data_IF_340837231407
#
_entry.id   IF_340837231407
#
_cell.length_a   1.000
_cell.length_b   1.000
_cell.length_c   1.000
_cell.angle_alpha   90.00
_cell.angle_beta   90.00
_cell.angle_gamma   90.00
#
_symmetry.space_group_name_H-M   'P 1'
#
loop_
_entity.id
_entity.type
_entity.pdbx_description
1 polymer ?
#
# COMPACT_ATOMS: atom_id res chain seq x y z
N UNK A 1 -10.24 -5.27 -1.06
CA UNK A 1 -10.89 -4.21 -0.10
C UNK A 1 -11.66 -3.86 0.39
N UNK A 2 -12.98 -4.75 -0.25
CA UNK A 2 -14.30 -4.39 0.37
C UNK A 2 -14.45 -5.38 1.30
N UNK A 3 -13.49 -6.77 1.35
CA UNK A 3 -13.56 -7.79 2.20
C UNK A 3 -13.38 -7.47 3.35
N UNK A 4 -11.48 -6.92 3.01
CA UNK A 4 -10.86 -6.51 4.43
C UNK A 4 -11.64 -5.25 5.23
N UNK A 5 -12.59 -4.35 4.74
CA UNK A 5 -13.41 -3.66 5.78
C UNK A 5 -14.54 -4.10 5.85
N UNK A 6 -15.17 -5.69 5.81
CA UNK A 6 -15.96 -5.99 6.56
C UNK A 6 -15.61 -7.26 7.54
N UNK A 7 -14.24 -7.59 7.13
CA UNK A 7 -13.69 -8.59 8.17
C UNK A 7 -13.05 -8.11 9.37
N UNK A 8 -12.19 -6.62 9.12
CA UNK A 8 -11.93 -5.64 10.01
C UNK A 8 -12.46 -4.46 10.49
N UNK A 9 -13.47 -4.67 10.43
CA UNK A 9 -14.44 -2.85 9.76
C UNK A 9 -13.89 -1.58 11.59
N UNK A 10 -13.23 -2.42 12.61
CA UNK A 10 -12.75 -1.64 13.66
C UNK A 10 -11.10 -1.04 13.36
N UNK A 11 -10.22 -1.99 12.15
CA UNK A 11 -9.42 -1.06 11.69
C UNK A 11 -9.28 -0.89 10.30
N UNK A 12 -10.32 -1.01 9.81
CA UNK A 12 -10.33 -0.75 8.50
C UNK A 12 -11.37 0.29 7.97
N UNK A 13 -11.40 1.70 7.88
CA UNK A 13 -12.26 2.61 7.73
C UNK A 13 -13.44 2.29 6.10
N UNK A 14 -12.08 2.46 5.06
CA UNK A 14 -12.42 2.70 3.86
C UNK A 14 -11.17 2.37 2.91
N UNK A 15 -11.40 2.84 1.80
CA UNK A 15 -9.90 3.25 0.90
C UNK A 15 -10.12 3.92 0.08
N UNK A 16 -8.88 4.07 -1.17
CA UNK A 16 -8.68 4.93 -1.92
C UNK A 16 -7.94 4.44 -3.53
N UNK A 17 -9.04 4.73 -4.53
CA UNK A 17 -8.38 4.32 -5.75
C UNK A 17 -7.44 4.85 -6.09
N UNK A 18 -5.76 4.34 -6.26
CA UNK A 18 -4.90 4.91 -7.10
C UNK A 18 -4.85 5.06 -8.29
N UNK A 19 -4.03 6.66 -8.57
CA UNK A 19 -4.04 7.22 -9.98
C UNK A 19 -2.98 6.92 -10.92
N UNK A 20 -2.94 7.46 -11.93
CA UNK A 20 -1.36 7.27 -12.46
C UNK A 20 -0.23 8.19 -11.73
N UNK A 21 0.78 7.62 -11.51
CA UNK A 21 2.38 8.48 -10.78
C UNK A 21 1.96 8.00 -9.42
N UNK A 22 0.82 7.49 -8.79
CA UNK A 22 0.54 6.76 -7.77
C UNK A 22 1.91 5.70 -7.21
N UNK A 23 3.05 6.09 -6.15
CA UNK A 23 3.73 4.89 -5.81
C UNK A 23 3.96 4.16 -4.82
N UNK A 24 4.13 2.98 -4.52
CA UNK A 24 4.18 2.39 -3.12
C UNK A 24 5.42 2.74 -2.72
N UNK A 25 5.44 2.71 -1.41
CA UNK A 25 6.58 3.02 -0.33
C UNK A 25 6.60 2.14 0.68
N UNK A 26 7.84 1.23 1.13
CA UNK A 26 8.12 0.89 2.13
C UNK A 26 8.01 1.44 3.61
N UNK A 27 7.60 1.39 4.82
CA UNK A 27 7.30 1.98 5.94
C UNK A 27 7.96 1.10 6.75
N UNK A 28 8.30 0.43 6.67
CA UNK A 28 9.37 -0.78 7.30
C UNK A 28 10.05 -1.46 6.14
N UNK A 29 11.10 -1.12 6.22
CA UNK A 29 11.91 -2.07 4.61
C UNK A 29 12.83 -3.08 5.74
N UNK A 30 12.59 -3.08 6.96
CA UNK A 30 13.51 -4.25 7.56
C UNK A 30 12.48 -5.54 8.00
N UNK A 31 10.70 -5.44 7.72
CA UNK A 31 9.76 -6.54 8.00
C UNK A 31 10.25 -7.64 7.50
N UNK A 32 10.69 -8.30 7.31
CA UNK A 32 10.70 -10.00 6.74
C UNK A 32 9.86 -10.46 5.38
N UNK A 33 8.70 -9.49 4.97
CA UNK A 33 8.15 -9.38 4.46
C UNK A 33 8.47 -8.76 2.93
N UNK A 34 9.52 -7.96 2.65
CA UNK A 34 10.43 -7.48 2.14
C UNK A 34 11.66 -7.85 2.47
N UNK A 35 12.08 -9.01 2.30
CA UNK A 35 13.52 -9.94 2.20
C UNK A 35 13.61 -9.62 0.82
N UNK A 36 15.23 -9.49 0.57
CA UNK A 36 15.81 -8.98 -0.61
C UNK A 36 14.62 -8.53 -1.37
N UNK A 37 13.88 -7.34 -1.05
CA UNK A 37 13.36 -6.45 -2.22
C UNK A 37 13.74 -5.01 -1.24
N UNK A 38 14.27 -3.91 -2.41
CA UNK A 38 14.56 -3.03 -2.37
C UNK A 38 13.39 -1.92 -2.46
N UNK A 39 13.69 -0.90 -1.57
CA UNK A 39 12.63 0.35 -1.25
C UNK A 39 12.16 0.70 -2.29
N UNK A 40 12.76 1.00 -3.89
CA UNK A 40 12.31 1.19 -5.11
C UNK A 40 11.29 0.23 -5.73
N UNK A 41 11.98 -1.25 -5.51
CA UNK A 41 10.97 -2.38 -6.26
C UNK A 41 9.41 -2.30 -6.37
N UNK A 42 8.89 -1.71 -5.33
CA UNK A 42 7.25 -1.87 -4.95
C UNK A 42 6.89 -0.13 -5.67
N UNK A 43 7.38 0.46 -6.74
CA UNK A 43 7.09 1.65 -7.41
C UNK A 43 6.21 1.05 -8.03
N UNK A 44 6.15 0.16 -9.07
CA UNK A 44 5.73 -0.42 -9.91
C UNK A 44 6.05 -2.08 -10.30
N UNK A 45 4.48 -2.75 -10.35
CA UNK A 45 4.90 -3.71 -10.81
C UNK A 45 4.31 -4.24 -12.51
N UNK A 46 5.50 -4.54 -13.21
CA UNK A 46 5.51 -5.10 -14.51
C UNK A 46 4.39 -5.99 -14.94
N UNK A 47 3.17 -5.36 -16.08
CA UNK A 47 2.83 -6.35 -16.67
C UNK A 47 3.18 -5.85 -18.43
N UNK A 48 2.66 -7.64 -18.97
CA UNK A 48 3.00 -7.56 -20.30
C UNK A 48 1.60 -6.89 -20.66
N UNK A 49 0.83 -6.27 -20.64
CA UNK A 49 0.02 -5.26 -21.55
C UNK A 49 0.21 -4.08 -21.22
N UNK A 50 0.13 -2.98 -22.71
CA UNK A 50 0.55 -2.01 -22.00
C UNK A 50 -1.07 -0.71 -21.38
N UNK A 51 -0.85 -1.53 -20.05
CA UNK A 51 -1.85 -1.02 -19.28
C UNK A 51 -0.84 0.38 -17.88
N UNK A 52 -1.24 0.64 -17.27
CA UNK A 52 -1.01 1.31 -16.57
C UNK A 52 -0.14 0.76 -15.15
N UNK A 53 1.75 0.64 -15.45
CA UNK A 53 2.05 -0.29 -13.91
C UNK A 53 1.49 0.27 -12.70
N UNK A 54 0.38 -0.27 -12.20
CA UNK A 54 0.39 0.01 -10.81
C UNK A 54 0.95 -0.85 -9.82
N UNK A 55 1.13 -1.16 -8.66
CA UNK A 55 1.79 -2.06 -8.34
C UNK A 55 0.66 -2.31 -7.10
N UNK A 56 -0.64 -0.97 -6.80
CA UNK A 56 -1.78 -1.78 -5.97
C UNK A 56 -2.83 -0.92 -6.42
N UNK A 57 -3.83 -1.89 -5.99
CA UNK A 57 -5.45 -2.04 -6.95
C UNK A 57 -5.92 -0.60 -5.78
N UNK A 58 -5.57 -0.54 -4.59
CA UNK A 58 -6.07 0.35 -3.80
C UNK A 58 -5.51 1.18 -2.67
N UNK A 59 -5.25 1.46 -1.94
CA UNK A 59 -5.17 2.15 -0.96
C UNK A 59 -6.16 2.23 0.45
N UNK A 60 -5.43 1.18 1.42
CA UNK A 60 -6.89 1.37 2.67
C UNK A 60 -6.60 2.69 3.40
N UNK A 61 -7.67 3.03 4.18
CA UNK A 61 -7.73 4.48 5.53
C UNK A 61 -8.14 2.98 6.56
N UNK A 62 -6.67 2.98 7.76
CA UNK A 62 -6.78 2.65 8.66
C UNK A 62 -7.03 3.19 10.39
N UNK A 63 -7.75 2.70 10.95
CA UNK A 63 -7.03 3.39 11.83
C UNK A 63 -5.70 2.90 12.92
N UNK A 64 -4.92 4.23 13.04
CA UNK A 64 -3.24 3.81 13.72
C UNK A 64 -4.19 3.47 14.92
N UNK A 65 -3.72 2.65 15.32
CA UNK A 65 -3.59 1.82 16.92
C UNK A 65 -1.84 0.74 16.81
N UNK A 66 -1.95 0.47 18.43
CA UNK A 66 -1.35 -0.80 18.34
C UNK A 66 -1.10 -1.80 17.90
N UNK A 67 -2.61 -2.48 17.17
CA UNK A 67 -2.98 -3.47 17.05
C UNK A 67 -2.74 -3.69 15.11
N UNK A 68 -2.43 -2.33 14.85
CA UNK A 68 -2.04 -1.77 13.42
C UNK A 68 -0.77 -1.45 13.27
N UNK A 69 0.12 -2.73 12.29
CA UNK A 69 1.50 -2.19 11.87
C UNK A 69 1.57 -2.56 10.49
N UNK A 70 2.08 -1.02 10.23
CA UNK A 70 2.11 -0.29 8.49
C UNK A 70 3.53 -0.67 8.03
N UNK A 71 3.10 -1.41 7.06
CA UNK A 71 4.21 -2.20 5.92
C UNK A 71 4.78 -0.64 5.04
N UNK A 72 3.48 -1.24 4.10
CA UNK A 72 3.76 -0.20 3.14
C UNK A 72 2.30 0.41 2.58
N UNK A 73 2.52 1.68 2.27
CA UNK A 73 1.54 2.62 1.45
C UNK A 73 2.13 3.47 0.88
N UNK A 74 1.07 4.10 0.30
CA UNK A 74 1.44 5.17 -0.73
C UNK A 74 1.22 6.81 -0.54
N UNK A 75 1.37 7.26 -1.01
CA UNK A 75 1.51 9.11 -0.54
C UNK A 75 1.01 9.45 -1.92
N UNK A 76 -0.07 10.28 -1.52
CA UNK A 76 -0.60 11.09 -2.75
C UNK A 76 -0.53 12.73 -2.18
N UNK A 77 0.40 13.55 -2.63
CA UNK A 77 0.35 15.11 -2.79
C UNK A 77 -0.43 15.52 -3.52
N UNK A 78 -1.52 16.15 -3.24
CA UNK A 78 -2.34 16.87 -3.68
C UNK A 78 -1.68 18.64 -3.09
N UNK A 79 -1.30 18.74 -4.84
CA UNK A 79 -1.18 20.95 -4.23
C UNK A 79 -2.34 21.81 -5.16
N UNK A 80 -3.37 22.27 -4.59
CA UNK A 80 -4.21 23.08 -5.30
C UNK A 80 -3.45 24.44 -5.58
N UNK A 81 -3.61 24.36 -6.91
CA UNK A 81 -3.71 26.22 -7.36
C UNK A 81 -4.42 26.87 -8.05
N UNK A 82 -4.95 27.72 -6.92
CA UNK A 82 -5.92 28.54 -6.96
C UNK A 82 -5.17 29.64 -8.01
N UNK A 83 -6.03 29.96 -9.22
CA UNK A 83 -5.78 30.55 -10.08
C UNK A 83 -5.52 32.32 -9.80
N UNK A 84 -5.49 32.30 -8.66
CA UNK A 84 -5.12 34.08 -8.10
C UNK A 84 -3.74 34.20 -8.10
N UNK A 85 -3.21 35.41 -7.67
CA UNK A 85 -1.99 36.26 -7.53
C UNK A 85 -0.97 34.96 -7.14
N UNK A 86 0.31 35.41 -7.87
CA UNK A 86 1.32 34.65 -7.43
C UNK A 86 1.54 34.78 -5.85
N UNK A 87 1.38 35.31 -4.85
CA UNK A 87 1.26 35.34 -3.67
C UNK A 87 -0.12 34.13 -3.23
N UNK A 88 -0.56 33.71 -3.91
CA UNK A 88 -2.06 32.71 -3.24
C UNK A 88 -1.67 31.23 -4.15
N UNK A 89 -0.82 31.22 -4.84
CA UNK A 89 -0.22 29.61 -5.94
C UNK A 89 -0.10 28.59 -5.07
N UNK A 90 -0.08 28.14 -3.78
CA UNK A 90 -0.37 27.33 -3.12
C UNK A 90 -1.21 27.40 -1.72
N UNK A 91 -2.51 27.24 -2.04
CA UNK A 91 -3.33 27.41 -0.56
C UNK A 91 -3.44 26.22 -0.07
N UNK A 92 -3.37 24.89 -0.04
CA UNK A 92 -3.27 24.07 0.30
C UNK A 92 -2.64 22.83 -0.36
N UNK A 93 -1.45 22.48 0.22
CA UNK A 93 -1.03 20.76 0.66
C UNK A 93 -1.49 19.86 1.04
N UNK A 94 -2.47 18.82 0.53
CA UNK A 94 -2.83 17.70 1.17
C UNK A 94 -2.35 16.75 1.10
N UNK A 95 -1.69 15.74 1.70
CA UNK A 95 -1.09 14.41 1.85
C UNK A 95 -2.17 13.52 2.35
N UNK A 96 -2.47 12.65 1.41
CA UNK A 96 -3.31 11.75 1.74
C UNK A 96 -2.73 10.38 1.20
N UNK A 97 -2.40 9.45 2.68
CA UNK A 97 -2.06 8.69 2.90
C UNK A 97 -2.73 6.98 3.13
N UNK A 98 -2.54 6.31 2.11
CA UNK A 98 -3.32 5.33 2.42
C UNK A 98 -2.45 3.79 2.00
N UNK A 99 -2.70 2.70 2.90
CA UNK A 99 -1.77 1.78 2.96
C UNK A 99 -1.98 0.75 2.35
N UNK A 100 -1.06 -0.10 1.50
CA UNK A 100 -1.04 -0.98 1.00
C UNK A 100 -0.99 -2.66 1.74
N UNK A 101 -0.07 -2.57 2.58
CA UNK A 101 0.42 -3.72 3.17
C UNK A 101 0.74 -3.73 4.58
N UNK A 102 -0.65 -3.97 5.08
CA UNK A 102 -0.66 -4.27 6.87
C UNK A 102 -0.84 -5.22 7.24
N UNK A 103 -0.20 -5.65 8.57
CA UNK A 103 -0.64 -6.32 9.85
C UNK A 103 -1.23 -5.81 10.62
N UNK A 104 -2.78 -6.88 11.43
CA UNK A 104 -3.74 -6.69 11.93
C UNK A 104 -3.40 -7.67 13.16
N UNK A 105 -2.98 -7.47 14.30
CA UNK A 105 -3.45 -8.45 15.70
C UNK A 105 -4.69 -8.32 15.92
N UNK A 106 -5.07 -10.00 16.25
CA UNK A 106 -6.38 -10.13 16.20
C UNK A 106 -6.75 -11.71 17.25
N UNK A 107 -6.55 -11.16 18.36
CA UNK A 107 -6.19 -12.00 19.42
C UNK A 107 -5.07 -12.54 19.65
N UNK A 108 -4.81 -13.80 19.04
CA UNK A 108 -3.78 -14.22 19.44
C UNK A 108 -2.82 -14.46 18.35
N UNK A 109 -3.29 -14.32 17.04
CA UNK A 109 -3.00 -14.10 15.97
C UNK A 109 -2.83 -13.18 14.92
N UNK A 110 -2.15 -12.94 14.05
CA UNK A 110 -1.90 -11.81 12.71
C UNK A 110 -2.34 -12.27 11.82
N UNK A 111 -3.21 -10.92 11.25
CA UNK A 111 -3.72 -11.23 9.92
C UNK A 111 -2.81 -10.13 8.75
N UNK A 112 -2.47 -10.23 8.10
CA UNK A 112 -2.00 -9.67 7.21
C UNK A 112 -3.09 -9.28 5.94
N UNK A 113 -3.26 -7.86 5.49
CA UNK A 113 -3.80 -7.12 4.52
C UNK A 113 -3.13 -6.30 3.43
N UNK A 114 -2.93 -7.06 2.41
CA UNK A 114 -2.97 -6.82 1.18
C UNK A 114 -3.70 -5.93 -0.10
N UNK A 115 -3.22 -5.03 -0.54
CA UNK A 115 -4.02 -4.66 -1.53
C UNK A 115 -3.15 -4.06 -2.81
N UNK A 116 -1.50 -4.88 -2.73
CA UNK A 116 -0.67 -4.86 -3.81
C UNK A 116 -1.15 -6.04 -4.95
N UNK A 117 -0.60 -5.71 -5.79
CA UNK A 117 -1.06 -6.13 -7.11
C UNK A 117 -0.11 -7.55 -7.16
N UNK A 118 -0.31 -8.50 -6.22
CA UNK A 118 0.53 -9.90 -6.52
C UNK A 118 0.00 -11.00 -7.23
N UNK A 119 -0.95 -10.62 -7.96
CA UNK A 119 -1.56 -11.93 -8.69
C UNK A 119 -0.47 -11.55 -10.29
N UNK A 120 0.22 -10.38 -10.35
CA UNK A 120 1.40 -10.44 -11.49
C UNK A 120 2.15 -11.38 -11.01
N UNK A 121 2.71 -11.97 -10.14
CA UNK A 121 3.36 -12.71 -9.82
C UNK A 121 4.40 -13.69 -10.99
N UNK A 122 3.37 -13.85 -12.11
CA UNK A 122 4.21 -14.69 -13.08
C UNK A 122 4.77 -13.59 -13.78
N UNK A 123 4.52 -12.59 -13.80
CA UNK A 123 4.71 -11.58 -15.13
C UNK A 123 5.59 -10.36 -14.86
N UNK A 124 5.65 -10.32 -13.20
CA UNK A 124 6.76 -9.58 -12.68
C UNK A 124 7.57 -10.25 -10.92
N UNK A 125 9.03 -10.07 -11.19
CA UNK A 125 9.49 -11.27 -10.58
C UNK A 125 9.42 -10.31 -9.13
N UNK A 126 9.19 -9.31 -8.50
CA UNK A 126 9.48 -8.20 -7.50
C UNK A 126 7.75 -8.79 -6.91
N UNK A 127 6.91 -8.81 -7.40
CA UNK A 127 5.32 -9.18 -7.43
C UNK A 127 5.43 -10.46 -6.30
N UNK A 128 6.30 -11.43 -7.25
CA UNK A 128 6.28 -13.18 -6.96
C UNK A 128 7.23 -13.11 -5.84
N UNK A 129 8.29 -12.55 -5.42
CA UNK A 129 8.93 -12.44 -4.21
C UNK A 129 8.18 -12.25 -2.90
N UNK A 130 7.40 -10.90 -3.44
CA UNK A 130 6.52 -10.36 -2.25
C UNK A 130 5.26 -11.15 -1.96
N UNK A 131 5.34 -12.09 -2.93
CA UNK A 131 3.97 -13.18 -2.71
C UNK A 131 4.56 -14.21 -1.84
N UNK A 132 5.91 -14.66 -2.55
CA UNK A 132 6.41 -15.95 -1.48
C UNK A 132 6.80 -15.32 0.06
N UNK A 133 7.35 -14.49 0.17
CA UNK A 133 7.81 -13.53 1.69
C UNK A 133 6.52 -13.64 2.34
N UNK A 134 4.98 -12.81 1.99
CA UNK A 134 4.07 -13.24 2.71
C UNK A 134 3.43 -14.45 3.17
N UNK A 135 3.50 -15.37 2.19
CA UNK A 135 3.20 -16.83 2.59
C UNK A 135 4.28 -17.10 3.74
N UNK A 136 5.43 -16.82 3.30
CA UNK A 136 6.59 -17.24 4.24
C UNK A 136 6.19 -16.88 5.89
N UNK A 137 5.89 -15.47 5.69
CA UNK A 137 5.64 -14.63 7.31
C UNK A 137 4.75 -15.24 7.96
N UNK A 138 4.14 -16.17 7.26
CA UNK A 138 2.03 -16.47 7.48
C UNK A 138 2.25 -17.61 8.18
N UNK A 139 3.29 -18.24 7.74
CA UNK A 139 3.56 -20.09 8.27
C UNK A 139 4.89 -19.64 9.39
N UNK A 140 5.31 -18.95 9.43
CA UNK A 140 6.38 -18.59 10.90
C UNK A 140 6.21 -18.01 11.93
N UNK A 141 5.13 -17.76 11.43
CA UNK A 141 4.29 -16.89 13.00
C UNK A 141 3.56 -17.66 14.01
#
# INVERSE_FOLDING_TARGET
KEIAKKVYPEHITGWIIPTEGDIVVMERDDAPVFDGIGVLDLRYFNNNKREIPLACHATLKANRNENVTELAGQMKIHAYIDGGKPEDRIQKIESMRGLTLLQIKDGKGTATVSTLCTEKADTDPIAGKLLVNMINTLVND
#
